data_IF_555566183251
#
_entry.id   IF_555566183251
#
_cell.length_a   1.000
_cell.length_b   1.000
_cell.length_c   1.000
_cell.angle_alpha   90.00
_cell.angle_beta   90.00
_cell.angle_gamma   90.00
#
_symmetry.space_group_name_H-M   'P 1'
#
loop_
_entity.id
_entity.type
_entity.pdbx_description
1 polymer ?
#
# COMPACT_ATOMS: atom_id res chain seq x y z
N UNK A 1 -19.46 -6.93 -2.97
CA UNK A 1 -18.91 -6.95 -3.81
C UNK A 1 -18.36 -8.29 -4.55
N UNK A 2 -18.67 -9.42 -5.78
CA UNK A 2 -18.70 -10.08 -6.12
C UNK A 2 -18.29 -10.26 -6.95
N UNK A 3 -16.82 -9.79 -7.26
CA UNK A 3 -15.49 -10.10 -8.43
C UNK A 3 -14.67 -10.37 -7.80
N UNK A 4 -14.26 -11.59 -8.50
CA UNK A 4 -12.79 -12.27 -7.89
C UNK A 4 -11.24 -12.14 -9.20
N UNK A 5 -10.37 -10.74 -8.82
CA UNK A 5 -9.05 -11.07 -9.34
C UNK A 5 -8.29 -11.71 -10.33
N UNK A 6 -8.18 -12.58 -11.25
CA UNK A 6 -7.69 -14.09 -11.40
C UNK A 6 -6.60 -13.30 -12.57
N UNK A 7 -5.85 -14.28 -12.94
CA UNK A 7 -4.53 -14.01 -13.97
C UNK A 7 -5.21 -13.44 -15.37
N UNK A 8 -6.06 -13.95 -15.61
CA UNK A 8 -7.25 -13.33 -17.11
C UNK A 8 -7.50 -12.11 -16.39
N UNK A 9 -8.03 -11.74 -15.88
CA UNK A 9 -8.64 -10.48 -15.55
C UNK A 9 -7.67 -9.12 -15.02
N UNK A 10 -6.43 -9.79 -14.17
CA UNK A 10 -4.97 -8.97 -14.02
C UNK A 10 -4.40 -8.76 -15.06
N UNK A 11 -4.67 -9.24 -16.62
CA UNK A 11 -4.29 -9.30 -17.27
C UNK A 11 -4.41 -8.45 -18.60
N UNK A 12 -5.84 -8.04 -18.43
CA UNK A 12 -6.78 -7.35 -19.04
C UNK A 12 -6.93 -5.91 -18.58
N UNK A 13 -7.29 -5.73 -17.30
CA UNK A 13 -6.99 -4.79 -16.50
C UNK A 13 -5.47 -3.93 -16.48
N UNK A 14 -4.41 -4.54 -16.96
CA UNK A 14 -3.36 -3.97 -17.23
C UNK A 14 -3.48 -3.78 -18.61
N UNK A 15 -3.72 -3.68 -19.61
CA UNK A 15 -4.13 -3.24 -20.79
C UNK A 15 -5.02 -2.03 -20.73
N UNK A 16 -5.93 -2.03 -19.64
CA UNK A 16 -7.03 -0.71 -19.46
C UNK A 16 -5.92 0.20 -18.93
N UNK A 17 -4.87 0.18 -17.37
CA UNK A 17 -4.79 1.00 -16.61
C UNK A 17 -3.13 1.63 -16.90
N UNK A 18 -2.48 0.76 -17.27
CA UNK A 18 -1.08 0.75 -17.90
C UNK A 18 -0.68 1.04 -19.48
N UNK A 19 -2.01 1.53 -20.14
CA UNK A 19 -1.69 2.39 -21.01
C UNK A 19 -0.95 3.21 -21.72
N UNK A 20 0.21 3.63 -22.67
CA UNK A 20 0.98 4.64 -22.65
C UNK A 20 0.20 5.91 -23.04
N UNK A 21 0.37 6.90 -22.15
CA UNK A 21 0.34 8.14 -22.27
C UNK A 21 1.21 9.18 -23.13
N UNK A 22 2.48 9.25 -22.99
CA UNK A 22 3.42 9.85 -23.59
C UNK A 22 4.26 8.93 -24.57
N UNK A 23 4.86 9.72 -25.66
CA UNK A 23 6.21 9.32 -26.44
C UNK A 23 6.64 9.85 -26.56
N UNK A 24 8.37 9.96 -27.33
CA UNK A 24 9.15 10.35 -27.70
C UNK A 24 9.07 11.31 -29.03
N UNK A 25 9.28 12.41 -29.07
CA UNK A 25 8.96 12.92 -30.50
C UNK A 25 10.59 12.56 -30.97
N UNK A 26 10.70 12.98 -32.59
CA UNK A 26 11.80 13.35 -33.29
C UNK A 26 13.39 13.91 -32.25
N UNK A 27 12.98 14.85 -31.68
CA UNK A 27 13.95 15.67 -30.92
C UNK A 27 14.30 14.98 -29.41
N UNK A 28 13.56 13.88 -29.21
CA UNK A 28 13.61 12.77 -27.59
C UNK A 28 12.55 13.50 -26.98
N UNK A 29 11.79 14.93 -26.84
CA UNK A 29 10.90 15.22 -26.20
C UNK A 29 9.66 14.25 -25.79
N UNK A 30 9.14 13.96 -24.61
CA UNK A 30 7.61 13.67 -24.22
C UNK A 30 6.91 14.19 -25.00
N UNK A 31 5.85 13.81 -26.44
CA UNK A 31 4.43 13.87 -26.15
C UNK A 31 3.45 13.57 -25.48
N UNK A 32 2.23 13.78 -25.24
CA UNK A 32 1.04 13.33 -24.82
C UNK A 32 0.70 12.53 -26.05
N UNK A 33 0.12 11.20 -25.83
CA UNK A 33 -0.63 10.60 -27.28
C UNK A 33 -2.01 10.22 -26.70
N UNK A 34 -2.96 11.02 -27.42
CA UNK A 34 -4.42 9.82 -27.08
C UNK A 34 -4.41 8.22 -26.92
N UNK A 35 -4.77 8.02 -25.64
CA UNK A 35 -5.03 6.63 -25.21
C UNK A 35 -6.33 6.33 -24.86
N UNK A 36 -7.64 7.58 -25.46
CA UNK A 36 -8.54 7.24 -24.85
C UNK A 36 -9.44 7.70 -23.32
N UNK A 37 -8.36 8.12 -22.65
CA UNK A 37 -8.46 8.13 -20.98
C UNK A 37 -9.28 9.73 -21.18
N UNK A 38 -10.11 9.73 -20.52
CA UNK A 38 -10.61 11.30 -19.93
C UNK A 38 -10.42 11.83 -18.85
N UNK A 39 -9.88 12.68 -18.78
CA UNK A 39 -9.65 13.42 -17.52
C UNK A 39 -11.07 14.55 -16.92
N UNK A 40 -11.46 13.48 -15.78
CA UNK A 40 -12.96 14.62 -15.48
C UNK A 40 -12.16 15.41 -14.78
N UNK A 41 -12.66 17.01 -14.71
CA UNK A 41 -12.01 17.76 -14.25
C UNK A 41 -12.77 18.14 -12.76
N UNK A 42 -14.09 17.67 -12.97
CA UNK A 42 -15.15 18.13 -12.11
C UNK A 42 -14.62 17.38 -10.44
N UNK A 43 -14.64 16.31 -10.77
CA UNK A 43 -14.22 14.99 -9.72
C UNK A 43 -12.68 14.72 -9.57
N UNK A 44 -11.72 15.34 -10.63
CA UNK A 44 -10.50 15.25 -10.41
C UNK A 44 -10.07 13.75 -10.61
N UNK A 45 -10.40 12.80 -11.20
CA UNK A 45 -10.29 11.43 -11.86
C UNK A 45 -10.12 11.34 -13.70
N UNK A 46 -9.80 9.96 -13.44
CA UNK A 46 -9.36 9.73 -14.95
C UNK A 46 -10.64 8.72 -15.08
N UNK A 47 -11.21 8.35 -16.09
CA UNK A 47 -12.15 7.51 -16.59
C UNK A 47 -11.59 6.97 -17.83
N UNK A 48 -11.31 5.59 -17.78
CA UNK A 48 -10.51 4.60 -18.16
C UNK A 48 -11.13 4.16 -19.24
N UNK A 49 -10.45 4.25 -20.86
CA UNK A 49 -11.24 3.84 -21.78
C UNK A 49 -10.56 2.22 -22.43
N UNK A 50 -11.79 1.55 -22.90
CA UNK A 50 -11.99 -0.05 -23.18
C UNK A 50 -11.43 -0.30 -24.81
N UNK A 51 -11.30 1.02 -25.78
CA UNK A 51 -11.17 0.72 -26.78
C UNK A 51 -9.79 -0.21 -27.26
N UNK A 52 -8.87 -0.30 -26.76
CA UNK A 52 -7.92 -1.09 -26.97
C UNK A 52 -7.59 -2.37 -26.46
N UNK A 53 -9.25 -2.68 -25.69
CA UNK A 53 -9.38 -4.21 -25.73
C UNK A 53 -10.05 -4.27 -26.70
N UNK A 54 -10.18 -6.29 -27.34
CA UNK A 54 -10.73 -6.80 -28.22
C UNK A 54 -12.31 -7.34 -27.44
N UNK A 55 -13.32 -7.66 -28.16
CA UNK A 55 -14.40 -7.77 -27.98
C UNK A 55 -14.87 -8.65 -26.71
N UNK A 56 -13.75 -9.65 -27.06
CA UNK A 56 -14.12 -10.70 -25.72
C UNK A 56 -13.16 -10.64 -24.42
N UNK A 57 -12.69 -9.37 -24.42
CA UNK A 57 -11.80 -9.09 -23.31
C UNK A 57 -12.79 -7.72 -22.51
N UNK A 58 -13.27 -7.28 -23.39
CA UNK A 58 -14.88 -6.25 -22.63
C UNK A 58 -15.48 -7.32 -22.45
N UNK A 59 -15.91 -8.39 -22.61
CA UNK A 59 -16.89 -8.72 -22.08
C UNK A 59 -16.53 -9.68 -21.21
N UNK A 60 -15.48 -9.92 -20.44
CA UNK A 60 -15.04 -10.78 -19.74
C UNK A 60 -14.89 -10.02 -18.98
N UNK A 61 -14.46 -8.67 -18.77
CA UNK A 61 -14.24 -7.21 -18.43
C UNK A 61 -15.42 -7.10 -17.33
N UNK A 62 -16.46 -6.88 -18.58
CA UNK A 62 -17.98 -6.73 -18.08
C UNK A 62 -18.48 -7.58 -17.07
N UNK A 63 -18.54 -9.13 -17.54
CA UNK A 63 -19.43 -10.62 -16.81
C UNK A 63 -18.03 -10.47 -15.38
N UNK A 64 -16.98 -9.99 -15.21
CA UNK A 64 -16.22 -10.20 -14.21
C UNK A 64 -16.63 -9.20 -12.71
N UNK A 65 -17.61 -8.11 -13.16
CA UNK A 65 -18.32 -7.28 -12.66
C UNK A 65 -17.10 -6.54 -11.27
N UNK A 66 -16.15 -6.13 -12.40
CA UNK A 66 -15.28 -5.42 -11.61
C UNK A 66 -15.05 -3.93 -12.27
N UNK A 67 -14.99 -2.95 -10.70
CA UNK A 67 -15.66 -2.18 -10.69
C UNK A 67 -14.89 -0.52 -11.49
N UNK A 68 -14.93 -1.08 -12.99
CA UNK A 68 -13.99 -0.26 -14.09
C UNK A 68 -14.68 1.19 -13.84
N UNK A 69 -13.95 2.45 -13.65
CA UNK A 69 -14.90 3.94 -13.95
C UNK A 69 -15.84 3.58 -12.25
N UNK A 70 -16.04 3.24 -11.21
CA UNK A 70 -16.80 3.55 -10.36
C UNK A 70 -16.53 4.25 -9.73
N UNK A 71 -16.74 5.66 -9.90
CA UNK A 71 -16.05 6.83 -9.11
C UNK A 71 -17.28 7.12 -7.63
N UNK A 72 -16.47 7.04 -6.81
CA UNK A 72 -17.03 7.28 -5.31
C UNK A 72 -16.79 8.49 -4.63
N UNK A 73 -17.68 9.56 -3.98
CA UNK A 73 -17.19 10.20 -3.18
C UNK A 73 -16.70 10.11 -1.77
N UNK A 74 -15.46 10.56 -1.57
CA UNK A 74 -15.79 10.39 -0.20
C UNK A 74 -15.50 11.54 0.92
N UNK A 75 -15.99 11.53 1.89
CA UNK A 75 -15.63 12.87 2.77
C UNK A 75 -15.07 12.44 4.26
N UNK A 76 -14.09 13.18 4.54
CA UNK A 76 -13.44 13.18 5.86
C UNK A 76 -14.30 12.29 6.88
N UNK A 77 -16.04 12.67 7.15
CA UNK A 77 -16.07 12.07 8.35
C UNK A 77 -16.44 10.42 7.95
N UNK A 78 -17.10 10.71 6.93
CA UNK A 78 -17.67 9.44 6.19
C UNK A 78 -16.22 7.87 6.61
N UNK A 79 -15.29 8.88 5.82
CA UNK A 79 -14.11 7.50 5.32
C UNK A 79 -13.36 7.19 6.95
N UNK A 80 -13.61 8.11 8.27
CA UNK A 80 -13.45 7.69 9.66
C UNK A 80 -14.28 6.73 10.20
N UNK A 81 -15.59 6.62 9.70
CA UNK A 81 -16.93 6.20 10.60
C UNK A 81 -16.74 4.85 9.86
N UNK A 82 -16.26 4.26 8.04
CA UNK A 82 -16.79 3.57 7.77
C UNK A 82 -15.29 2.91 8.02
N UNK A 83 -14.03 2.95 8.42
CA UNK A 83 -13.07 2.76 9.15
C UNK A 83 -13.83 1.55 10.29
N UNK A 84 -14.10 2.53 10.99
CA UNK A 84 -14.49 1.85 12.55
C UNK A 84 -15.54 0.64 12.40
N UNK A 85 -16.62 0.95 11.30
CA UNK A 85 -17.54 -0.33 10.94
C UNK A 85 -16.87 -1.53 10.49
N UNK A 86 -15.75 -1.34 9.60
CA UNK A 86 -14.81 -2.29 8.91
C UNK A 86 -13.95 -2.97 10.53
N UNK A 87 -13.26 -2.30 11.30
CA UNK A 87 -12.76 -3.00 11.83
C UNK A 87 -14.12 -3.70 13.10
N UNK A 88 -15.16 -3.43 13.14
CA UNK A 88 -15.98 -5.00 13.88
C UNK A 88 -16.32 -6.00 12.61
N UNK A 89 -15.79 -6.12 11.72
CA UNK A 89 -15.83 -7.26 10.82
C UNK A 89 -15.17 -8.60 10.68
N UNK A 90 -15.55 -9.93 11.22
CA UNK A 90 -14.75 -11.28 11.18
C UNK A 90 -13.55 -11.33 10.66
N UNK A 91 -13.39 -10.65 9.34
CA UNK A 91 -12.35 -10.93 8.58
C UNK A 91 -11.17 -9.72 8.89
N UNK A 92 -11.39 -8.54 9.27
CA UNK A 92 -10.97 -7.41 9.77
C UNK A 92 -10.23 -7.71 10.83
N UNK A 93 -9.05 -8.74 10.94
CA UNK A 93 -8.30 -9.07 12.24
C UNK A 93 -6.89 -8.54 12.14
N UNK A 94 -6.25 -8.62 13.04
CA UNK A 94 -4.79 -8.57 13.25
C UNK A 94 -4.26 -9.92 12.71
N UNK A 95 -4.35 -10.95 12.72
CA UNK A 95 -4.02 -12.07 12.82
C UNK A 95 -4.79 -12.45 11.12
N UNK A 96 -5.22 -12.10 10.37
CA UNK A 96 -5.81 -12.34 9.11
C UNK A 96 -4.67 -11.34 8.33
N UNK A 97 -4.70 -9.76 8.64
CA UNK A 97 -3.73 -9.21 7.98
C UNK A 97 -2.59 -9.44 8.26
N UNK A 98 -1.85 -10.48 9.25
CA UNK A 98 -0.39 -10.69 9.18
C UNK A 98 -0.29 -12.37 8.25
N UNK A 99 -1.03 -12.90 8.33
CA UNK A 99 -1.20 -13.77 7.60
C UNK A 99 -1.21 -13.64 5.79
N UNK A 100 -1.94 -12.19 5.78
CA UNK A 100 -2.30 -11.36 4.30
C UNK A 100 -0.67 -11.03 3.86
N UNK A 101 -0.02 -10.41 5.05
CA UNK A 101 1.05 -9.82 5.03
C UNK A 101 2.34 -10.85 4.07
N UNK A 102 1.98 -12.08 4.81
CA UNK A 102 3.50 -12.99 4.77
C UNK A 102 3.23 -13.55 3.57
N UNK A 103 1.42 -14.10 2.94
CA UNK A 103 1.10 -14.37 1.73
C UNK A 103 1.46 -13.87 0.59
N UNK A 104 1.62 -12.32 0.59
CA UNK A 104 1.97 -11.30 0.07
C UNK A 104 3.06 -11.14 -0.49
N UNK A 105 4.20 -11.78 0.06
CA UNK A 105 5.50 -12.30 -0.70
C UNK A 105 5.42 -12.77 -1.75
N UNK A 106 5.07 -13.56 -1.77
CA UNK A 106 4.62 -14.48 -3.43
C UNK A 106 3.58 -14.74 -4.05
N UNK A 107 2.54 -15.34 -3.21
CA UNK A 107 1.23 -16.11 -3.68
C UNK A 107 0.34 -15.48 -4.10
N UNK A 108 0.11 -14.30 -2.65
CA UNK A 108 -0.91 -13.72 -2.94
C UNK A 108 -0.66 -11.77 -2.42
N UNK A 109 -0.23 -11.21 -3.72
CA UNK A 109 0.70 -9.90 -3.27
C UNK A 109 -0.09 -8.74 -3.00
N UNK A 110 -1.43 -8.63 -3.21
CA UNK A 110 -2.44 -7.67 -2.62
C UNK A 110 -2.67 -7.84 -1.09
N UNK A 111 -2.11 -8.97 -0.60
CA UNK A 111 -2.20 -9.35 0.66
C UNK A 111 -0.88 -7.73 1.54
N UNK A 112 -0.81 -7.37 0.96
CA UNK A 112 0.94 -6.49 1.30
C UNK A 112 0.53 -5.03 2.12
N UNK A 113 -0.79 -4.96 1.65
CA UNK A 113 -1.80 -3.65 2.26
C UNK A 113 -2.03 -3.65 3.34
N UNK A 114 -3.50 -5.27 3.51
CA UNK A 114 -4.20 -5.41 4.41
C UNK A 114 -3.62 -4.64 6.18
N UNK A 115 -2.18 -5.09 6.37
CA UNK A 115 -1.54 -5.15 7.94
C UNK A 115 -1.63 -3.12 7.81
N UNK A 116 -1.45 -2.73 6.82
CA UNK A 116 -1.00 -1.12 7.31
C UNK A 116 -2.34 -0.71 7.38
N UNK A 117 -3.42 -0.71 6.03
CA UNK A 117 -5.22 -0.20 6.57
C UNK A 117 -5.67 -0.65 8.19
N UNK A 118 -5.34 -1.70 7.97
CA UNK A 118 -5.92 -2.59 9.50
C UNK A 118 -5.34 -1.54 10.80
N UNK A 119 -3.96 -1.67 10.66
CA UNK A 119 -3.23 -0.79 11.78
C UNK A 119 -3.98 0.76 12.04
N UNK A 120 -3.89 1.55 10.35
CA UNK A 120 -4.57 2.80 10.39
C UNK A 120 -5.61 2.82 11.26
N UNK A 121 -6.71 2.16 10.33
CA UNK A 121 -8.67 1.99 11.22
C UNK A 121 -8.52 1.74 12.18
N UNK A 122 -7.32 0.88 13.01
CA UNK A 122 -7.62 0.71 14.35
C UNK A 122 -7.24 1.35 15.34
N UNK A 123 -5.96 2.25 15.03
CA UNK A 123 -5.02 3.32 16.02
C UNK A 123 -5.78 4.57 15.69
N UNK A 124 -6.49 5.30 14.39
CA UNK A 124 -7.20 6.38 14.46
C UNK A 124 -8.45 6.32 15.29
N UNK A 125 -8.64 7.12 15.74
CA UNK A 125 -10.23 7.51 17.15
C UNK A 125 -11.03 8.14 16.16
N UNK A 126 -12.31 7.99 16.35
CA UNK A 126 -13.15 8.65 15.87
C UNK A 126 -12.98 10.24 16.28
N UNK A 127 -12.97 10.87 15.17
CA UNK A 127 -13.31 12.79 15.67
C UNK A 127 -13.50 13.65 14.01
N UNK A 128 -14.12 14.88 14.74
CA UNK A 128 -14.82 15.51 13.19
C UNK A 128 -13.40 16.12 12.72
N UNK A 129 -13.76 16.39 11.16
CA UNK A 129 -12.70 17.37 10.54
C UNK A 129 -11.88 18.51 11.13
N UNK A 130 -10.44 18.69 11.75
CA UNK A 130 -10.00 19.57 11.83
C UNK A 130 -8.60 20.27 11.24
N UNK A 131 -9.20 20.86 10.62
CA UNK A 131 -8.53 21.61 9.44
C UNK A 131 -9.05 22.87 8.88
N UNK A 132 -8.31 23.61 8.32
CA UNK A 132 -8.75 24.52 7.51
C UNK A 132 -8.76 24.50 5.97
N UNK A 133 -7.69 23.95 5.98
CA UNK A 133 -6.72 23.15 4.37
C UNK A 133 -7.78 22.28 4.21
N UNK A 134 -7.15 21.45 2.68
CA UNK A 134 -7.36 20.06 1.90
C UNK A 134 -7.89 18.81 3.42
N UNK A 135 -6.73 18.78 4.06
CA UNK A 135 -6.19 17.95 4.98
C UNK A 135 -6.25 17.82 6.32
N UNK A 136 -7.51 16.76 6.45
CA UNK A 136 -7.48 16.66 8.40
C UNK A 136 -6.03 16.84 9.08
N UNK A 137 -5.53 17.70 9.97
CA UNK A 137 -4.41 17.82 10.70
C UNK A 137 -4.45 16.57 11.62
N UNK A 138 -5.58 15.56 12.46
CA UNK A 138 -5.40 15.04 13.26
C UNK A 138 -5.29 13.46 12.58
N UNK A 139 -5.60 13.50 11.58
CA UNK A 139 -5.57 11.82 10.33
C UNK A 139 -5.22 11.99 9.03
N UNK A 140 -4.75 13.03 8.09
CA UNK A 140 -4.17 13.53 7.40
C UNK A 140 -5.62 13.06 6.00
N UNK A 141 -6.56 12.85 6.54
CA UNK A 141 -7.79 12.32 5.28
C UNK A 141 -8.28 13.66 4.31
N UNK A 142 -8.42 13.30 3.16
CA UNK A 142 -9.03 14.60 3.16
C UNK A 142 -10.53 15.26 2.78
N UNK A 143 -10.49 17.14 3.33
CA UNK A 143 -11.89 17.17 3.52
C UNK A 143 -13.25 16.34 2.55
N UNK A 144 -12.50 16.39 1.62
CA UNK A 144 -13.63 15.61 0.37
C UNK A 144 -12.77 15.16 -1.01
N UNK A 145 -12.73 14.30 -1.78
CA UNK A 145 -12.08 13.54 -2.63
C UNK A 145 -13.46 12.63 -3.06
N UNK A 146 -12.92 12.78 -4.71
CA UNK A 146 -13.19 11.79 -5.39
C UNK A 146 -12.33 10.37 -5.64
N UNK A 147 -12.69 9.25 -5.95
CA UNK A 147 -11.82 8.14 -6.11
C UNK A 147 -12.21 7.30 -7.40
N UNK A 148 -11.93 6.78 -8.54
CA UNK A 148 -11.86 5.53 -9.13
C UNK A 148 -11.77 4.51 -8.26
N UNK A 149 -12.48 3.96 -7.97
CA UNK A 149 -12.50 2.50 -6.73
C UNK A 149 -11.38 1.55 -7.73
N UNK A 150 -11.80 1.91 -8.99
CA UNK A 150 -10.98 0.30 -10.06
C UNK A 150 -9.77 0.80 -10.11
N UNK A 151 -9.22 1.77 -10.05
CA UNK A 151 -7.90 2.13 -10.28
C UNK A 151 -7.47 1.97 -8.83
N UNK A 152 -8.17 2.63 -8.09
CA UNK A 152 -7.38 2.31 -6.64
C UNK A 152 -7.04 1.02 -5.83
N UNK A 153 -7.83 -0.36 -6.32
CA UNK A 153 -7.29 -1.42 -6.26
C UNK A 153 -6.57 -2.29 -7.15
N UNK A 154 -6.66 -1.56 -8.35
CA UNK A 154 -5.75 -2.46 -9.41
C UNK A 154 -4.16 -2.38 -8.81
N UNK A 155 -3.53 -1.11 -8.50
CA UNK A 155 -2.34 -0.98 -7.76
C UNK A 155 -1.91 -1.82 -7.05
N UNK A 156 -2.73 -2.55 -5.80
CA UNK A 156 -2.70 -3.75 -4.60
C UNK A 156 -2.59 -5.06 -5.44
N UNK A 157 -3.37 -5.32 -6.20
CA UNK A 157 -3.85 -6.48 -7.25
C UNK A 157 -2.05 -6.50 -7.67
N UNK A 158 -1.29 -5.80 -7.97
CA UNK A 158 0.09 -5.94 -9.03
C UNK A 158 1.35 -5.79 -7.58
N UNK A 159 0.60 -5.66 -5.85
CA UNK A 159 1.65 -5.89 -4.88
C UNK A 159 1.81 -4.20 -3.80
N UNK A 160 1.49 -3.35 -4.94
CA UNK A 160 1.55 -1.99 -3.97
C UNK A 160 1.07 -1.81 -2.64
N UNK A 161 1.95 -1.20 -1.83
CA UNK A 161 1.13 -1.04 -0.71
C UNK A 161 2.30 0.51 0.51
N UNK A 162 1.41 0.70 1.10
CA UNK A 162 1.22 2.40 1.33
C UNK A 162 1.08 2.91 2.55
N UNK A 163 1.48 3.80 3.41
CA UNK A 163 0.62 4.25 4.43
C UNK A 163 0.35 5.74 4.44
N UNK A 164 0.28 6.09 2.80
CA UNK A 164 -0.42 7.40 2.82
C UNK A 164 -1.78 7.65 1.97
N UNK A 165 -2.71 8.33 1.57
CA UNK A 165 -3.42 7.81 0.87
C UNK A 165 -4.33 7.17 1.87
N UNK A 166 -5.48 7.91 2.31
CA UNK A 166 -6.08 7.11 3.36
C UNK A 166 -7.26 6.55 3.20
N UNK A 167 -7.72 7.39 1.73
CA UNK A 167 -9.25 7.00 1.25
C UNK A 167 -8.89 5.72 0.19
N UNK A 168 -7.66 5.62 -0.19
CA UNK A 168 -7.17 4.15 -1.07
C UNK A 168 -7.13 3.13 0.14
N UNK A 169 -6.47 3.29 1.21
CA UNK A 169 -6.73 2.49 2.58
C UNK A 169 -7.75 1.38 2.58
N UNK A 170 -9.19 2.69 2.53
CA UNK A 170 -10.53 2.48 2.79
C UNK A 170 -10.98 1.35 1.87
N UNK A 171 -10.87 1.68 0.64
CA UNK A 171 -11.57 1.21 -0.14
C UNK A 171 -10.55 -0.42 -0.42
N UNK A 172 -8.98 -0.50 0.06
CA UNK A 172 -8.84 -2.29 -0.26
C UNK A 172 -9.20 -2.26 1.42
N UNK A 173 -9.07 -1.96 1.82
CA UNK A 173 -9.85 -2.90 3.51
C UNK A 173 -11.17 -3.25 3.30
N UNK A 174 -12.34 -2.49 2.04
CA UNK A 174 -13.59 -2.61 2.36
C UNK A 174 -13.48 -4.00 1.48
N UNK A 175 -12.70 -4.03 0.72
CA UNK A 175 -12.74 -4.82 -0.45
C UNK A 175 -12.09 -6.20 0.65
N UNK A 176 -11.13 -6.38 1.25
CA UNK A 176 -10.39 -7.38 1.87
C UNK A 176 -11.11 -7.94 2.98
N UNK A 177 -12.24 -6.66 3.83
CA UNK A 177 -13.36 -7.70 4.35
C UNK A 177 -14.17 -8.46 3.96
N UNK A 178 -13.91 -8.90 2.43
CA UNK A 178 -15.06 -9.53 1.79
C UNK A 178 -14.42 -10.95 0.92
N UNK A 179 -13.04 -10.81 1.66
CA UNK A 179 -12.16 -11.73 0.83
C UNK A 179 -11.59 -12.98 1.79
N UNK A 180 -11.26 -13.95 0.97
CA UNK A 180 -10.79 -15.62 1.76
C UNK A 180 -9.28 -14.64 1.95
N UNK A 181 -8.65 -14.79 2.87
CA UNK A 181 -7.34 -14.83 3.16
C UNK A 181 -6.57 -16.31 3.41
N UNK A 182 -5.76 -16.56 1.87
CA UNK A 182 -4.71 -17.49 1.82
C UNK A 182 -3.92 -17.68 2.93
N UNK A 183 -3.74 -19.22 3.02
CA UNK A 183 -2.78 -19.40 4.21
C UNK A 183 -1.27 -19.39 2.84
N UNK A 184 -0.23 -18.67 4.01
CA UNK A 184 1.23 -18.57 3.20
C UNK A 184 1.51 -20.17 2.72
N UNK A 185 2.22 -20.01 1.61
CA UNK A 185 2.81 -21.02 1.12
C UNK A 185 4.27 -21.02 1.64
N UNK A 186 5.06 -22.15 1.50
CA UNK A 186 6.47 -22.10 2.01
C UNK A 186 7.81 -21.64 1.61
N UNK A 187 7.13 -20.72 0.01
CA UNK A 187 8.07 -19.95 -0.79
C UNK A 187 7.82 -18.55 -0.09
N UNK A 188 6.32 -18.34 0.51
CA UNK A 188 5.65 -16.70 0.62
C UNK A 188 6.48 -16.50 2.01
N UNK A 189 6.48 -17.74 3.46
CA UNK A 189 7.72 -18.58 4.07
C UNK A 189 8.80 -18.25 4.14
N UNK A 190 9.91 -18.85 2.93
CA UNK A 190 11.24 -18.61 2.89
C UNK A 190 11.51 -17.03 2.34
N UNK A 191 11.02 -16.56 1.72
CA UNK A 191 10.98 -14.94 1.36
C UNK A 191 10.58 -14.11 2.86
N UNK A 192 10.08 -14.14 3.19
CA UNK A 192 9.69 -13.87 4.40
C UNK A 192 10.97 -13.46 5.66
N UNK A 193 11.29 -14.79 6.03
CA UNK A 193 12.31 -15.29 6.69
C UNK A 193 13.49 -14.49 5.79
N UNK A 194 13.97 -14.57 4.82
CA UNK A 194 15.25 -14.50 3.96
C UNK A 194 15.36 -12.58 4.04
N UNK A 195 13.92 -11.70 4.04
CA UNK A 195 14.04 -10.47 4.13
C UNK A 195 14.58 -10.82 5.70
N UNK A 196 13.87 -10.72 6.94
CA UNK A 196 13.78 -10.99 7.78
C UNK A 196 15.79 -11.07 7.97
N UNK A 197 16.25 -12.23 7.83
CA UNK A 197 17.63 -12.24 8.07
C UNK A 197 18.65 -11.43 7.02
N UNK A 198 18.06 -10.67 6.36
CA UNK A 198 19.21 -9.33 5.75
C UNK A 198 18.60 -8.36 6.37
N UNK A 199 17.62 -7.76 7.13
CA UNK A 199 17.58 -6.80 7.84
C UNK A 199 18.08 -7.12 9.17
N UNK A 200 18.12 -8.30 9.66
CA UNK A 200 18.41 -8.59 11.03
C UNK A 200 20.37 -8.41 10.53
N UNK A 201 20.93 -8.54 9.61
CA UNK A 201 21.96 -8.69 8.97
C UNK A 201 22.81 -7.35 8.83
N UNK A 202 21.72 -6.55 9.08
CA UNK A 202 22.45 -5.36 8.02
C UNK A 202 23.41 -4.54 9.02
N UNK A 203 24.64 -3.96 8.02
CA UNK A 203 25.75 -3.48 8.46
C UNK A 203 25.75 -1.69 9.17
N UNK A 204 26.59 -1.47 10.25
CA UNK A 204 26.23 -0.32 10.78
C UNK A 204 26.18 0.68 9.82
N UNK A 205 25.25 1.81 9.88
CA UNK A 205 25.04 3.01 9.28
C UNK A 205 24.08 2.65 7.87
N UNK A 206 24.00 1.35 7.66
CA UNK A 206 23.18 1.14 6.50
C UNK A 206 21.99 2.03 6.19
N UNK A 207 21.24 2.64 5.43
CA UNK A 207 20.07 2.83 5.55
C UNK A 207 19.26 2.55 4.11
N UNK A 208 17.71 3.08 4.35
CA UNK A 208 16.80 1.94 4.15
C UNK A 208 16.96 1.95 2.71
N UNK A 209 17.13 3.03 2.18
CA UNK A 209 17.85 2.74 0.65
C UNK A 209 18.70 1.53 -0.05
N UNK A 210 19.54 2.26 0.99
CA UNK A 210 20.79 0.75 0.92
C UNK A 210 20.31 -0.26 0.85
N UNK A 211 19.66 -0.80 1.69
CA UNK A 211 18.86 -1.94 2.22
C UNK A 211 18.16 -2.64 1.16
N UNK A 212 17.49 -1.76 0.25
CA UNK A 212 16.26 -1.34 -0.99
C UNK A 212 17.63 -2.12 -1.85
N UNK A 213 18.99 -1.73 -1.98
CA UNK A 213 19.79 -2.05 -3.27
C UNK A 213 20.30 -3.57 -2.56
N UNK A 214 20.17 -3.91 -1.32
CA UNK A 214 21.02 -5.04 -0.99
C UNK A 214 20.31 -6.57 -1.15
N UNK A 215 18.15 -6.07 -0.98
CA UNK A 215 17.41 -6.70 -1.15
C UNK A 215 17.44 -7.38 -2.94
N UNK A 216 17.66 -5.88 -3.47
CA UNK A 216 17.28 -6.74 -4.99
C UNK A 216 19.01 -7.16 -5.50
N UNK A 217 20.14 -6.95 -4.33
CA UNK A 217 21.44 -7.71 -5.44
C UNK A 217 21.26 -8.84 -4.57
N UNK A 218 20.79 -9.36 -3.42
CA UNK A 218 20.60 -10.96 -3.17
C UNK A 218 19.21 -11.31 -3.26
N UNK A 219 18.68 -10.99 -4.53
CA UNK A 219 17.49 -11.53 -4.87
C UNK A 219 16.50 -12.16 -4.06
N UNK A 220 16.06 -11.79 -3.03
CA UNK A 220 15.23 -11.48 -2.14
C UNK A 220 13.73 -12.23 -2.86
N UNK A 221 12.89 -11.27 -3.61
CA UNK A 221 12.00 -11.37 -4.04
C UNK A 221 12.29 -12.06 -5.65
N UNK A 222 11.87 -13.01 -6.42
CA UNK A 222 11.70 -13.51 -7.52
C UNK A 222 11.48 -12.35 -8.40
N UNK A 223 10.91 -11.30 -8.73
CA UNK A 223 10.52 -9.74 -9.01
C UNK A 223 10.94 -8.98 -8.12
N UNK A 224 12.24 -8.33 -8.00
CA UNK A 224 12.32 -6.92 -7.41
C UNK A 224 11.60 -5.99 -8.15
N UNK A 225 10.72 -5.15 -6.91
CA UNK A 225 10.08 -3.72 -7.56
C UNK A 225 10.28 -3.03 -5.99
N UNK A 226 10.85 -1.64 -6.51
CA UNK A 226 11.53 -0.89 -5.69
C UNK A 226 10.41 -0.57 -4.63
N UNK A 227 8.57 0.19 -5.54
CA UNK A 227 8.24 0.38 -4.46
C UNK A 227 7.16 -0.85 -3.48
N UNK A 228 7.43 -2.06 -4.40
CA UNK A 228 6.53 -3.21 -3.54
C UNK A 228 7.29 -3.58 -2.48
N UNK A 229 9.02 -3.72 -2.47
CA UNK A 229 9.87 -3.58 -1.28
C UNK A 229 9.75 -2.93 -0.32
N UNK A 230 9.71 -1.20 -0.87
CA UNK A 230 9.58 -0.72 -0.27
C UNK A 230 8.05 -0.61 1.34
N UNK A 231 7.45 -0.94 0.64
CA UNK A 231 6.25 -1.18 1.46
C UNK A 231 6.04 -2.20 2.39
N UNK A 232 6.68 -3.18 1.93
CA UNK A 232 7.09 -4.37 3.29
C UNK A 232 7.94 -3.64 4.12
N UNK A 233 9.17 -3.07 3.80
CA UNK A 233 9.89 -2.77 4.74
C UNK A 233 9.18 -1.61 5.58
N UNK A 234 8.21 -0.88 5.14
CA UNK A 234 7.10 0.15 5.60
C UNK A 234 6.57 -0.30 6.69
N UNK A 235 6.00 -1.44 6.17
CA UNK A 235 4.63 -2.26 7.12
C UNK A 235 5.91 -2.79 8.29
N UNK A 236 6.83 -3.22 8.28
CA UNK A 236 7.81 -3.88 9.34
C UNK A 236 7.90 -2.60 10.49
N UNK A 237 8.77 -1.79 9.98
CA UNK A 237 8.37 -0.33 10.63
C UNK A 237 7.43 0.01 11.24
N UNK A 238 6.31 0.15 10.89
CA UNK A 238 4.87 0.80 11.32
C UNK A 238 4.43 -0.82 12.60
N UNK A 239 5.19 -1.83 12.91
CA UNK A 239 5.07 -2.63 13.51
C UNK A 239 6.22 -2.27 14.56
N UNK A 240 6.66 -1.84 14.41
CA UNK A 240 8.59 -1.26 15.38
C UNK A 240 9.40 -2.53 15.29
N UNK A 241 9.15 -3.66 14.68
CA UNK A 241 10.28 -4.63 13.89
C UNK A 241 11.56 -4.09 13.39
N UNK A 242 11.40 -2.94 12.60
CA UNK A 242 12.46 -2.01 12.48
C UNK A 242 12.26 -0.73 13.17
N UNK A 243 12.80 -0.91 14.29
CA UNK A 243 12.51 -0.02 15.50
C UNK A 243 13.60 1.27 15.27
N UNK A 244 13.24 2.85 15.41
CA UNK A 244 14.06 4.14 15.05
C UNK A 244 14.23 4.52 16.58
N UNK A 245 14.40 5.89 16.68
CA UNK A 245 14.96 5.80 17.74
C UNK A 245 13.93 7.58 17.55
N UNK A 246 13.39 7.97 16.47
CA UNK A 246 12.52 9.19 15.74
C UNK A 246 10.90 8.59 16.37
N UNK A 247 10.65 7.83 15.57
CA UNK A 247 9.04 7.71 14.85
C UNK A 247 8.47 6.38 16.01
N UNK A 248 7.37 7.02 16.67
CA UNK A 248 6.93 5.73 17.48
C UNK A 248 6.16 5.00 16.09
N UNK A 249 6.33 3.42 16.08
CA UNK A 249 5.58 2.57 15.43
C UNK A 249 3.70 2.53 15.85
N UNK A 250 2.78 2.89 14.45
CA UNK A 250 1.98 3.07 14.46
C UNK A 250 1.20 1.76 15.42
N UNK A 251 1.59 0.62 15.61
CA UNK A 251 1.19 -0.31 16.35
C UNK A 251 1.01 0.16 17.42
N UNK A 252 1.75 1.18 17.95
CA UNK A 252 1.40 1.67 19.34
C UNK A 252 0.65 2.07 19.40
N UNK A 253 0.92 3.18 18.80
CA UNK A 253 -0.03 4.60 18.95
C UNK A 253 -0.38 5.44 17.66
N UNK A 254 -1.56 5.86 17.41
CA UNK A 254 -1.61 7.15 15.73
C UNK A 254 -0.85 8.28 16.27
N UNK A 255 0.05 8.72 15.30
CA UNK A 255 1.01 9.60 15.34
C UNK A 255 -0.21 10.94 14.24
N UNK A 256 -0.22 11.77 14.98
CA UNK A 256 -1.51 12.65 14.54
C UNK A 256 -0.30 13.76 13.11
N UNK A 257 -0.71 14.27 12.23
CA UNK A 257 -0.64 15.33 10.80
C UNK A 257 0.66 16.42 11.38
N UNK A 258 0.13 16.68 13.03
CA UNK A 258 1.12 17.73 13.16
C UNK A 258 2.40 17.36 13.85
N UNK A 259 2.10 16.37 14.63
CA UNK A 259 3.11 15.73 15.23
C UNK A 259 4.21 15.23 13.69
N UNK A 260 3.66 14.34 13.03
CA UNK A 260 4.47 13.59 11.74
C UNK A 260 5.25 14.29 11.20
N UNK A 261 4.60 15.51 10.87
CA UNK A 261 5.39 16.87 10.32
C UNK A 261 6.65 17.58 11.52
N UNK A 262 6.23 17.46 12.66
CA UNK A 262 7.43 17.88 13.37
C UNK A 262 8.87 16.71 13.76
N UNK A 263 8.08 15.52 13.41
CA UNK A 263 9.12 14.70 13.04
C UNK A 263 9.55 14.63 12.18
N UNK A 264 9.28 15.08 10.71
CA UNK A 264 10.11 14.95 9.79
C UNK A 264 11.08 16.03 9.67
N UNK A 265 11.18 17.46 10.54
CA UNK A 265 11.64 17.72 10.43
C UNK A 265 13.00 17.64 10.68
N UNK A 266 12.89 16.81 12.30
CA UNK A 266 14.24 16.56 12.58
C UNK A 266 14.49 14.49 12.14
N UNK A 267 14.00 14.42 10.74
CA UNK A 267 14.58 13.01 10.23
C UNK A 267 15.62 13.30 9.46
N UNK A 268 16.74 12.54 9.64
CA UNK A 268 18.27 12.57 9.22
C UNK A 268 17.82 11.93 7.51
N UNK A 269 17.96 12.60 7.01
CA UNK A 269 17.93 12.32 5.12
C UNK A 269 17.76 13.35 4.39
N UNK A 270 17.54 13.06 3.00
CA UNK A 270 17.55 13.66 1.96
C UNK A 270 15.97 13.93 1.77
N UNK A 271 15.76 15.64 1.33
CA UNK A 271 14.94 15.98 1.68
C UNK A 271 13.71 15.50 0.19
N UNK A 272 14.83 14.68 -0.75
CA UNK A 272 14.24 14.39 -2.07
C UNK A 272 13.96 13.08 -1.95
N UNK A 273 14.25 12.59 -0.54
CA UNK A 273 13.74 10.80 -0.59
C UNK A 273 12.49 10.62 -0.51
N UNK A 274 11.86 9.17 -1.62
CA UNK A 274 10.75 9.18 -1.59
C UNK A 274 10.19 7.97 -0.15
N UNK A 275 11.23 7.47 0.12
CA UNK A 275 11.10 6.93 1.61
C UNK A 275 10.64 7.78 2.90
N UNK A 276 9.66 7.22 3.84
CA UNK A 276 8.79 8.19 4.51
C UNK A 276 8.85 7.20 5.91
N UNK A 277 9.05 8.13 7.32
CA UNK A 277 8.66 8.03 8.49
C UNK A 277 7.61 6.73 8.37
N UNK A 278 7.64 5.65 9.35
CA UNK A 278 9.03 5.46 10.35
C UNK A 278 10.41 5.04 9.69
N UNK A 279 9.54 4.59 8.18
CA UNK A 279 11.03 3.66 7.46
C UNK A 279 12.36 4.44 7.65
N UNK A 280 12.32 5.99 7.46
CA UNK A 280 13.05 6.45 6.60
C UNK A 280 14.41 6.95 7.84
N UNK A 281 13.41 6.81 9.21
CA UNK A 281 14.47 6.84 10.92
C UNK A 281 15.12 5.41 11.07
N UNK A 282 15.07 4.48 10.19
CA UNK A 282 15.62 3.56 10.65
C UNK A 282 17.35 2.75 10.21
N UNK A 283 18.43 2.69 10.57
CA UNK A 283 19.53 2.58 10.52
C UNK A 283 19.53 0.98 10.59
N UNK A 284 20.95 0.51 9.89
CA UNK A 284 21.23 -0.37 10.27
C UNK A 284 21.68 -1.31 11.86
N UNK A 285 22.65 0.07 12.46
CA UNK A 285 22.25 0.14 13.58
C UNK A 285 21.44 -0.80 14.62
N UNK A 286 20.16 -0.79 14.35
CA UNK A 286 18.83 -1.00 15.23
C UNK A 286 18.46 -2.56 14.54
N UNK A 287 19.08 -2.70 13.66
CA UNK A 287 18.65 -4.18 12.83
C UNK A 287 17.35 -4.61 13.06
N UNK A 288 16.75 -5.91 13.63
CA UNK A 288 15.33 -6.31 14.25
C UNK A 288 15.07 -6.27 15.55
N UNK A 289 13.90 -5.64 15.87
CA UNK A 289 13.40 -6.04 17.16
C UNK A 289 12.86 -7.60 17.30
N UNK A 290 14.06 -8.61 17.88
CA UNK A 290 13.01 -9.76 17.60
C UNK A 290 12.11 -9.89 18.69
N UNK A 291 12.07 -9.64 19.82
CA UNK A 291 9.76 -9.61 20.23
C UNK A 291 9.21 -9.04 19.67
N UNK A 292 9.42 -8.02 19.20
CA UNK A 292 8.13 -7.43 18.47
C UNK A 292 8.41 -9.03 16.75
N UNK A 293 9.13 -9.38 16.47
CA UNK A 293 8.93 -10.05 15.09
C UNK A 293 8.32 -11.58 15.72
N UNK A 294 8.82 -12.05 16.98
CA UNK A 294 8.60 -13.53 17.94
C UNK A 294 6.68 -12.95 18.37
N UNK A 295 6.49 -11.78 18.31
CA UNK A 295 5.17 -11.44 19.11
C UNK A 295 4.04 -11.39 17.77
N UNK A 296 4.59 -10.78 16.47
CA UNK A 296 3.68 -10.50 15.41
C UNK A 296 3.62 -11.67 14.36
N UNK A 297 4.68 -11.96 14.08
CA UNK A 297 5.52 -13.07 13.08
C UNK A 297 6.33 -14.07 13.37
N UNK A 298 5.89 -14.66 14.96
CA UNK A 298 7.08 -15.72 15.26
C UNK A 298 6.19 -17.26 14.47
N UNK A 299 4.80 -17.32 14.25
CA UNK A 299 4.33 -18.67 13.34
C UNK A 299 5.18 -18.37 11.78
N UNK A 300 5.70 -17.54 11.80
CA UNK A 300 6.25 -17.80 10.08
C UNK A 300 7.72 -17.03 10.36
N UNK A 301 8.18 -16.66 11.53
CA UNK A 301 9.66 -16.18 11.61
C UNK A 301 10.54 -17.32 12.11
N UNK A 302 10.42 -18.34 12.22
CA UNK A 302 11.16 -19.79 12.84
C UNK A 302 11.41 -20.47 11.77
#
# INVERSE_FOLDING_TARGET
MNYQVNDKLLKILKKVYNKKRYEKDEKGYYREIDNGDVWDNERAVYIFSTNNLKDEEKTYLEESFYPLNEIEHFTHDKVIDEFKILTKNFNVTMDKALQAYVAGMKSFPRGRQPILSYLYANQCKNHSYLSDTEYCQKCSVKKEKYLNVGEGLFSHYYGGSWNEGIELMLIELREFSQLEVPTPTEEDIAIFRKLIDIIRNAPQGETPGKLEQRIKSEKVFPKFSKYSVRGQLLSLAEFGIMPNDLYPPMVDRFVDTVEKMKLYEKAKGSPRSDIILPLAAWRGEYAIDEERLEKFFGKYSK
#
